data_IF_050757811315
#
_entry.id   IF_050757811315
#
_cell.length_a   1.000
_cell.length_b   1.000
_cell.length_c   1.000
_cell.angle_alpha   90.00
_cell.angle_beta   90.00
_cell.angle_gamma   90.00
#
_symmetry.space_group_name_H-M   'P 1'
#
loop_
_entity.id
_entity.type
_entity.pdbx_description
1 polymer ?
#
# COMPACT_ATOMS: atom_id res chain seq x y z
N UNK A 1 -8.02 13.57 -2.23
CA UNK A 1 -6.71 14.07 -2.76
C UNK A 1 -6.04 12.71 -3.48
N UNK A 2 -6.02 12.11 -4.74
CA UNK A 2 -5.65 11.15 -5.64
C UNK A 2 -4.43 11.64 -5.65
N UNK A 3 -3.15 11.24 -4.94
CA UNK A 3 -1.36 11.30 -5.46
C UNK A 3 -1.53 9.97 -6.04
N UNK A 4 -1.24 10.52 -7.11
CA UNK A 4 -0.77 9.10 -8.15
C UNK A 4 0.40 8.64 -7.87
N UNK A 5 0.76 7.29 -7.55
CA UNK A 5 1.65 6.25 -7.14
C UNK A 5 3.11 6.67 -8.50
N UNK A 6 2.58 7.18 -9.16
CA UNK A 6 3.33 7.18 -10.35
C UNK A 6 4.35 8.84 -9.97
N UNK A 7 3.83 9.80 -9.57
CA UNK A 7 4.04 11.09 -9.10
C UNK A 7 5.10 10.30 -7.65
N UNK A 8 4.71 9.82 -6.96
CA UNK A 8 5.51 9.62 -5.86
C UNK A 8 6.87 8.75 -6.56
N UNK A 9 7.00 8.08 -7.50
CA UNK A 9 8.17 7.32 -7.94
C UNK A 9 9.20 8.22 -8.72
N UNK A 10 8.34 9.44 -9.56
CA UNK A 10 9.41 10.67 -10.19
C UNK A 10 9.61 11.17 -9.34
N UNK A 11 9.11 11.49 -8.11
CA UNK A 11 9.82 12.50 -7.14
C UNK A 11 10.75 12.21 -6.45
N UNK A 12 10.79 10.02 -5.96
CA UNK A 12 11.66 9.78 -5.38
C UNK A 12 12.67 9.25 -6.01
N UNK A 13 13.13 9.18 -7.48
CA UNK A 13 13.66 9.53 -8.87
C UNK A 13 14.66 11.14 -8.54
N UNK A 14 13.53 12.05 -8.56
CA UNK A 14 14.27 13.45 -8.47
C UNK A 14 14.80 13.28 -7.21
N UNK A 15 14.47 13.24 -6.03
CA UNK A 15 15.79 13.45 -4.71
C UNK A 15 16.78 12.35 -4.65
N UNK A 16 16.59 11.14 -5.62
CA UNK A 16 17.75 10.26 -5.66
C UNK A 16 19.16 11.16 -6.73
N UNK A 17 18.63 11.29 -7.82
CA UNK A 17 19.17 12.54 -8.54
C UNK A 17 19.94 13.51 -8.17
N UNK A 18 19.13 14.48 -7.60
CA UNK A 18 19.17 15.83 -6.36
C UNK A 18 20.59 15.26 -5.18
N UNK A 19 20.50 13.81 -4.63
CA UNK A 19 21.34 13.79 -3.54
C UNK A 19 22.77 13.49 -4.10
N UNK A 20 22.62 12.90 -5.58
CA UNK A 20 23.60 12.74 -6.30
C UNK A 20 24.64 13.99 -6.31
N UNK A 21 24.48 15.48 -6.14
CA UNK A 21 25.09 16.10 -6.25
C UNK A 21 26.02 16.88 -4.95
N UNK A 22 27.19 16.85 -5.29
CA UNK A 22 28.53 17.15 -5.02
C UNK A 22 28.21 18.90 -4.03
N UNK A 23 27.27 19.32 -4.21
CA UNK A 23 27.09 20.90 -3.56
C UNK A 23 26.37 21.02 -2.55
N UNK A 24 25.39 19.96 -2.28
CA UNK A 24 24.26 19.62 -1.22
C UNK A 24 25.60 19.88 0.14
N UNK A 25 25.23 20.35 1.25
CA UNK A 25 25.25 20.38 2.61
C UNK A 25 25.23 18.70 3.10
N UNK A 26 25.82 18.36 4.31
CA UNK A 26 25.16 17.17 5.36
C UNK A 26 24.20 17.50 5.69
N UNK A 27 23.38 18.78 6.12
CA UNK A 27 22.13 18.97 7.08
C UNK A 27 21.19 19.20 5.65
N UNK A 28 21.16 19.36 4.61
CA UNK A 28 20.13 19.26 3.38
C UNK A 28 20.70 17.33 2.67
N UNK A 29 21.18 16.84 2.61
CA UNK A 29 21.76 15.77 2.47
C UNK A 29 20.55 15.14 3.65
N UNK A 30 20.78 15.17 5.22
CA UNK A 30 20.02 14.67 6.38
C UNK A 30 18.52 14.65 5.56
N UNK A 31 18.28 15.86 5.42
CA UNK A 31 16.73 16.35 4.82
C UNK A 31 16.34 15.58 3.87
N UNK A 32 16.89 15.54 2.92
CA UNK A 32 16.57 14.70 1.45
C UNK A 32 16.36 13.40 1.54
N UNK A 33 17.45 12.60 2.48
CA UNK A 33 16.87 11.11 3.09
C UNK A 33 15.92 10.92 3.70
N UNK A 34 15.26 11.74 4.66
CA UNK A 34 14.18 11.83 5.95
C UNK A 34 13.28 11.94 4.34
N UNK A 35 13.02 12.69 3.23
CA UNK A 35 12.20 13.21 2.35
C UNK A 35 12.08 11.44 1.85
N UNK A 36 13.08 10.14 1.41
CA UNK A 36 12.66 9.59 0.27
C UNK A 36 12.24 9.07 1.44
N UNK A 37 12.28 8.29 3.23
CA UNK A 37 11.98 7.77 3.87
C UNK A 37 9.97 7.39 3.54
N UNK A 38 10.28 9.16 4.21
CA UNK A 38 8.75 9.17 3.82
C UNK A 38 8.11 8.78 2.70
N UNK A 39 8.40 9.24 1.77
CA UNK A 39 8.17 8.66 0.04
C UNK A 39 7.69 7.17 -0.22
N UNK A 40 9.03 6.73 0.05
CA UNK A 40 8.91 5.19 0.21
C UNK A 40 7.29 4.19 1.22
N UNK A 41 7.67 4.91 2.31
CA UNK A 41 6.76 4.67 3.40
C UNK A 41 5.42 4.91 2.28
N UNK A 42 4.67 5.30 1.81
CA UNK A 42 4.01 6.10 1.63
C UNK A 42 3.63 4.86 -0.29
N UNK A 43 4.24 5.06 -0.50
CA UNK A 43 4.27 3.80 -1.67
C UNK A 43 3.91 2.43 -1.38
N UNK A 44 4.50 2.06 -0.29
CA UNK A 44 4.53 0.79 0.39
C UNK A 44 3.14 1.22 0.99
N UNK A 45 2.67 1.62 1.48
CA UNK A 45 1.31 1.53 2.20
C UNK A 45 -0.31 1.17 0.93
N UNK A 46 0.33 2.25 -0.05
CA UNK A 46 -0.48 2.44 -0.98
C UNK A 46 -0.57 0.97 -1.97
N UNK A 47 0.71 0.60 -1.92
CA UNK A 47 0.48 -0.95 -2.68
C UNK A 47 0.13 -2.24 -1.80
N UNK A 48 0.41 -1.70 -0.51
CA UNK A 48 -0.42 -2.58 0.90
C UNK A 48 -2.15 -2.65 0.57
N UNK A 49 -2.23 -1.37 0.90
CA UNK A 49 -4.09 -1.35 0.44
C UNK A 49 -4.74 -1.55 -0.62
N UNK A 50 -3.68 -1.63 -1.91
CA UNK A 50 -4.36 -2.53 -3.05
C UNK A 50 -4.45 -3.74 -2.52
N UNK A 51 -3.49 -4.47 -2.26
CA UNK A 51 -3.44 -6.00 -2.16
C UNK A 51 -4.48 -6.46 -1.48
N UNK A 52 -4.45 -5.66 0.01
CA UNK A 52 -5.57 -5.75 1.03
C UNK A 52 -7.52 -5.57 0.31
N UNK A 53 -7.75 -5.20 -1.36
CA UNK A 53 -8.67 -5.20 -1.55
C UNK A 53 -8.92 -6.35 -2.25
N UNK A 54 -7.75 -7.24 -2.65
CA UNK A 54 -7.88 -8.48 -3.44
C UNK A 54 -8.41 -9.60 -2.87
N UNK A 55 -8.06 -9.88 -1.73
CA UNK A 55 -8.02 -10.89 -0.05
C UNK A 55 -9.54 -11.00 0.22
N UNK A 56 -10.36 -10.29 -0.53
CA UNK A 56 -11.56 -11.03 -0.31
C UNK A 56 -12.49 -11.33 -1.13
N UNK A 57 -11.40 -12.66 -1.07
CA UNK A 57 -11.93 -13.98 -0.92
C UNK A 57 -13.91 -14.14 -1.26
N UNK A 58 -14.43 -13.80 -2.14
CA UNK A 58 -15.50 -14.48 -2.33
C UNK A 58 -15.68 -15.78 -1.40
N UNK A 59 -16.53 -15.34 -0.41
CA UNK A 59 -17.44 -16.49 0.30
C UNK A 59 -18.38 -16.59 -0.35
N UNK A 60 -18.27 -17.70 -1.46
CA UNK A 60 -20.20 -17.92 -1.51
C UNK A 60 -20.30 -18.52 -0.11
N UNK A 61 -22.18 -17.98 0.12
CA UNK A 61 -22.36 -17.97 1.11
C UNK A 61 -23.31 -19.26 0.75
N UNK A 62 -22.44 -20.57 0.73
CA UNK A 62 -23.40 -21.75 0.73
C UNK A 62 -24.59 -21.95 1.08
N UNK A 63 -25.98 -21.79 0.66
CA UNK A 63 -27.18 -21.70 1.49
C UNK A 63 -27.36 -23.12 1.18
N UNK A 64 -26.83 -23.90 0.90
CA UNK A 64 -27.49 -25.88 0.95
C UNK A 64 -27.71 -26.36 2.05
N UNK A 65 -26.85 -25.92 3.44
CA UNK A 65 -27.23 -26.89 5.16
C UNK A 65 -28.52 -26.19 5.56
N UNK A 66 -29.22 -25.06 5.26
CA UNK A 66 -30.59 -25.36 6.24
C UNK A 66 -32.22 -26.10 5.75
N UNK A 67 -31.42 -27.01 5.31
CA UNK A 67 -33.05 -28.07 4.72
C UNK A 67 -32.77 -29.27 5.64
N UNK A 68 -32.98 -29.52 6.47
CA UNK A 68 -33.89 -30.58 7.39
C UNK A 68 -33.05 -31.09 8.42
N UNK A 69 -32.99 -30.48 9.48
CA UNK A 69 -32.85 -31.78 10.61
C UNK A 69 -34.27 -31.32 11.22
N UNK A 70 -35.21 -31.86 11.25
CA UNK A 70 -36.42 -32.02 12.04
C UNK A 70 -36.79 -33.71 12.03
N UNK A 71 -35.89 -33.62 12.62
CA UNK A 71 -36.40 -35.56 12.33
C UNK A 71 -37.14 -35.35 14.18
N UNK A 72 -38.66 -35.53 13.50
CA UNK A 72 -39.80 -36.08 14.57
C UNK A 72 -39.49 -37.27 15.05
N UNK A 73 -39.65 -36.99 16.52
CA UNK A 73 -40.00 -37.70 17.65
C UNK A 73 -41.28 -37.54 18.30
N UNK A 74 -42.10 -38.82 17.69
CA UNK A 74 -43.17 -39.16 18.38
C UNK A 74 -43.03 -40.91 19.07
#
# INVERSE_FOLDING_TARGET
>A
MIVKLEALKETRSFYNWKLKDKGLTEKQRNEFLKALKIIEKIIKEKEDSRERGKHKKFIPYDHKKAVFLNKRGY
#
